data_IF_138631828606
#
_entry.id   IF_138631828606
#
_cell.length_a   1.000
_cell.length_b   1.000
_cell.length_c   1.000
_cell.angle_alpha   90.00
_cell.angle_beta   90.00
_cell.angle_gamma   90.00
#
_symmetry.space_group_name_H-M   'P 1'
#
loop_
_entity.id
_entity.type
_entity.pdbx_description
1 polymer ?
#
# COMPACT_ATOMS: atom_id res chain seq x y z
N UNK A 1 52.66 -8.21 70.55
CA UNK A 1 52.21 -7.71 69.23
C UNK A 1 51.84 -8.14 67.98
N UNK A 2 50.25 -7.97 67.92
CA UNK A 2 49.41 -8.83 67.00
C UNK A 2 49.30 -8.19 65.55
N UNK A 3 50.02 -8.37 64.78
CA UNK A 3 49.32 -7.79 63.05
C UNK A 3 47.91 -8.61 62.90
N UNK A 4 46.63 -7.36 62.61
CA UNK A 4 45.93 -7.54 62.27
C UNK A 4 45.83 -7.26 60.49
N UNK A 5 45.56 -8.34 59.43
CA UNK A 5 45.52 -7.84 57.78
C UNK A 5 44.36 -7.94 57.91
N UNK A 6 43.96 -6.58 57.46
CA UNK A 6 43.03 -6.44 56.67
C UNK A 6 42.81 -6.93 55.49
N UNK A 7 41.91 -7.60 55.53
CA UNK A 7 41.58 -8.22 53.70
C UNK A 7 40.35 -7.20 53.35
N UNK A 8 40.66 -6.55 52.01
CA UNK A 8 39.49 -5.57 51.30
C UNK A 8 39.21 -6.54 50.60
N UNK A 9 37.40 -7.04 50.35
CA UNK A 9 37.22 -7.63 49.41
C UNK A 9 36.47 -6.84 48.17
N UNK A 10 36.88 -6.62 47.45
CA UNK A 10 36.60 -5.76 45.60
C UNK A 10 35.43 -6.57 45.40
N UNK A 11 34.21 -6.27 45.55
CA UNK A 11 33.26 -6.30 44.92
C UNK A 11 33.13 -5.83 43.45
N UNK A 12 33.74 -6.56 42.45
CA UNK A 12 33.12 -5.99 41.15
C UNK A 12 31.78 -6.45 40.75
N UNK A 13 30.75 -5.26 40.77
CA UNK A 13 29.33 -5.27 40.47
C UNK A 13 29.80 -5.53 39.01
N UNK A 14 29.26 -6.80 37.70
CA UNK A 14 29.47 -6.82 36.35
C UNK A 14 27.73 -6.45 36.61
N UNK A 15 27.46 -5.00 35.80
CA UNK A 15 26.45 -4.27 35.39
C UNK A 15 26.03 -4.96 34.05
N UNK A 16 25.08 -6.35 34.31
CA UNK A 16 24.10 -7.23 32.67
C UNK A 16 23.66 -5.88 32.11
N UNK A 17 23.82 -5.48 31.10
CA UNK A 17 24.13 -5.01 30.04
C UNK A 17 22.23 -5.96 29.24
N UNK A 18 21.03 -5.96 30.06
CA UNK A 18 20.32 -6.47 29.37
C UNK A 18 20.01 -5.90 27.72
N UNK A 19 20.10 -6.08 27.14
CA UNK A 19 19.78 -5.72 25.41
C UNK A 19 18.40 -6.38 25.22
N UNK A 20 17.43 -5.51 25.50
CA UNK A 20 16.21 -5.78 25.07
C UNK A 20 16.16 -5.83 23.40
N UNK A 21 16.49 -6.68 22.59
CA UNK A 21 16.18 -6.72 21.34
C UNK A 21 14.57 -6.26 21.54
N UNK A 22 14.35 -5.14 20.71
CA UNK A 22 12.11 -5.15 20.67
C UNK A 22 11.93 -5.84 19.56
N UNK A 23 11.16 -7.22 19.85
CA UNK A 23 10.75 -7.80 18.52
C UNK A 23 10.36 -7.21 17.74
N UNK A 24 10.52 -7.00 16.38
CA UNK A 24 10.44 -6.02 15.86
C UNK A 24 9.21 -6.73 15.02
N UNK A 25 8.06 -6.32 15.24
CA UNK A 25 6.62 -6.23 14.47
C UNK A 25 6.74 -6.52 12.98
N UNK A 26 6.71 -7.62 12.12
CA UNK A 26 6.62 -7.56 11.04
C UNK A 26 5.28 -7.72 10.38
N UNK A 27 4.89 -6.77 9.51
CA UNK A 27 3.25 -6.78 8.39
C UNK A 27 3.42 -7.65 7.42
N UNK A 28 4.68 -7.89 6.72
CA UNK A 28 5.08 -8.90 6.02
C UNK A 28 5.46 -9.95 6.60
N UNK A 29 4.43 -11.10 6.24
CA UNK A 29 5.17 -12.37 6.71
C UNK A 29 6.29 -13.13 5.87
N UNK A 30 7.21 -13.92 6.65
CA UNK A 30 8.68 -14.27 6.07
C UNK A 30 8.09 -15.42 5.33
N UNK A 31 7.24 -15.92 5.51
CA UNK A 31 7.13 -16.99 4.46
C UNK A 31 6.87 -16.51 3.05
N UNK A 32 6.03 -14.97 2.95
CA UNK A 32 6.33 -14.44 1.33
C UNK A 32 7.22 -13.76 0.90
N UNK A 33 8.00 -13.30 1.76
CA UNK A 33 9.23 -12.37 1.53
C UNK A 33 10.44 -13.81 0.74
N UNK A 34 10.15 -14.81 1.66
CA UNK A 34 10.98 -16.28 1.47
C UNK A 34 10.54 -16.23 -0.45
N UNK A 35 8.75 -17.03 -0.66
CA UNK A 35 8.45 -16.92 -1.57
C UNK A 35 8.75 -15.84 -3.28
N UNK A 36 8.96 -14.95 -2.50
CA UNK A 36 9.38 -13.44 -3.37
C UNK A 36 10.57 -13.48 -3.70
N UNK A 37 11.78 -14.31 -2.58
CA UNK A 37 13.06 -14.02 -3.42
C UNK A 37 13.29 -15.49 -3.91
N UNK A 38 12.85 -16.51 -3.81
CA UNK A 38 12.39 -17.69 -5.25
C UNK A 38 12.21 -17.23 -5.86
N UNK A 39 11.35 -16.56 -6.02
CA UNK A 39 10.96 -16.45 -7.77
C UNK A 39 11.02 -15.34 -7.81
N UNK A 40 11.52 -14.61 -7.44
CA UNK A 40 11.57 -13.10 -7.71
C UNK A 40 13.30 -12.25 -8.40
N UNK A 41 13.90 -12.86 -7.23
CA UNK A 41 15.06 -12.78 -6.64
C UNK A 41 15.53 -12.10 -5.39
N UNK A 42 17.04 -11.67 -5.41
CA UNK A 42 16.97 -10.89 -4.03
C UNK A 42 16.50 -9.51 -4.13
N UNK A 43 16.96 -9.05 -5.10
CA UNK A 43 16.35 -7.63 -5.74
C UNK A 43 14.94 -7.15 -5.32
N UNK A 44 13.65 -8.06 -5.42
CA UNK A 44 12.34 -8.30 -5.04
C UNK A 44 12.18 -8.45 -3.36
N UNK A 45 13.00 -9.47 -2.90
CA UNK A 45 12.83 -9.30 -1.67
C UNK A 45 13.25 -7.97 -0.77
N UNK A 46 14.32 -7.22 -1.24
CA UNK A 46 15.18 -5.92 -0.70
C UNK A 46 13.52 -4.93 -0.79
N UNK A 47 13.00 -5.13 -2.38
CA UNK A 47 12.04 -4.59 -2.16
C UNK A 47 10.94 -4.76 -1.11
N UNK A 48 10.10 -5.96 -0.61
CA UNK A 48 9.07 -6.25 0.25
C UNK A 48 9.44 -5.97 1.19
N UNK A 49 11.24 -6.29 2.03
CA UNK A 49 11.44 -5.43 2.77
C UNK A 49 11.37 -4.04 3.00
N UNK A 50 11.33 -3.49 2.34
CA UNK A 50 11.51 -1.39 2.16
C UNK A 50 9.87 -1.15 1.99
N UNK A 51 8.96 -2.31 1.73
CA UNK A 51 7.44 -1.93 1.82
C UNK A 51 7.00 -2.04 3.43
N UNK A 52 7.54 -3.61 3.95
CA UNK A 52 7.31 -3.89 5.44
C UNK A 52 8.18 -2.40 6.37
N UNK A 53 9.07 -2.08 6.09
CA UNK A 53 9.77 -1.54 7.16
C UNK A 53 9.09 0.39 6.32
N UNK A 54 8.33 0.30 5.50
CA UNK A 54 7.66 2.01 5.55
C UNK A 54 6.12 1.77 5.76
N UNK A 55 5.75 0.17 6.29
CA UNK A 55 4.52 0.54 6.85
C UNK A 55 4.38 0.18 8.15
N UNK A 56 5.63 -0.10 8.71
CA UNK A 56 5.77 -0.16 10.42
C UNK A 56 6.32 1.24 10.80
N UNK A 57 7.03 1.74 9.69
CA UNK A 57 7.03 3.55 10.00
C UNK A 57 5.60 4.45 9.61
N UNK A 58 4.62 3.78 9.04
CA UNK A 58 3.64 4.85 8.90
C UNK A 58 2.35 4.18 9.93
N UNK A 59 2.68 3.11 10.47
CA UNK A 59 1.55 2.73 11.21
C UNK A 59 0.73 3.51 12.20
N UNK A 60 1.53 4.58 12.67
CA UNK A 60 1.07 5.17 13.80
C UNK A 60 0.86 6.62 13.73
N UNK A 61 1.51 7.09 12.15
CA UNK A 61 1.70 8.39 12.14
C UNK A 61 0.23 8.38 11.58
N UNK A 62 -0.40 9.80 11.74
CA UNK A 62 -1.67 10.65 11.41
C UNK A 62 -1.74 10.61 9.99
N UNK A 63 -3.58 10.58 9.50
CA UNK A 63 -3.73 9.78 8.22
C UNK A 63 -3.12 10.23 6.87
N UNK A 64 -3.03 11.56 7.11
CA UNK A 64 -2.55 12.38 5.71
C UNK A 64 -0.97 11.68 5.34
N UNK A 65 -0.34 11.83 6.81
CA UNK A 65 0.78 11.11 6.68
C UNK A 65 1.33 9.66 6.11
N UNK A 66 0.29 8.89 6.79
CA UNK A 66 0.04 7.30 5.86
C UNK A 66 -0.53 7.32 4.91
N UNK A 67 -1.01 8.31 4.36
CA UNK A 67 -1.67 8.23 2.65
C UNK A 67 -0.70 8.51 2.07
N UNK A 68 0.15 9.85 2.05
CA UNK A 68 1.43 9.87 1.81
C UNK A 68 2.66 9.44 1.26
N UNK A 69 3.03 8.56 2.57
CA UNK A 69 4.00 7.60 2.52
C UNK A 69 3.84 6.56 1.26
N UNK A 70 2.52 5.86 1.65
CA UNK A 70 2.20 4.38 0.66
C UNK A 70 1.88 5.01 -0.94
N UNK A 71 1.57 6.23 -0.96
CA UNK A 71 1.09 6.81 -2.76
C UNK A 71 2.92 7.01 -2.76
N UNK A 72 3.80 7.59 -2.28
CA UNK A 72 5.27 7.65 -2.50
C UNK A 72 6.00 6.63 -2.61
N UNK A 73 5.69 5.82 -2.14
CA UNK A 73 6.41 4.52 -1.88
C UNK A 73 6.11 3.85 -3.32
N UNK A 74 4.71 3.57 -3.68
CA UNK A 74 4.60 2.72 -5.39
C UNK A 74 5.16 3.19 -6.01
N UNK A 75 4.90 5.27 -5.91
CA UNK A 75 4.52 5.83 -7.15
C UNK A 75 6.24 5.68 -7.76
N UNK A 76 7.02 5.25 -6.98
CA UNK A 76 8.64 5.09 -7.46
C UNK A 76 9.02 3.64 -8.13
N UNK A 77 8.04 2.87 -8.39
CA UNK A 77 7.94 1.95 -9.30
C UNK A 77 7.71 2.52 -10.85
N UNK A 78 8.47 1.22 -11.75
CA UNK A 78 8.09 1.88 -13.10
C UNK A 78 6.64 1.58 -13.28
N UNK A 79 6.15 2.19 -14.41
CA UNK A 79 4.51 2.23 -15.03
C UNK A 79 4.96 0.92 -16.05
N UNK A 80 4.33 -0.33 -16.54
CA UNK A 80 4.13 -0.69 -17.27
C UNK A 80 2.75 -1.73 -18.03
N UNK A 81 2.48 -1.55 -19.16
CA UNK A 81 1.10 -2.06 -19.34
C UNK A 81 1.12 -3.67 -19.08
N UNK A 82 -0.43 -4.42 -19.37
CA UNK A 82 0.15 -5.82 -18.89
C UNK A 82 0.12 -6.37 -19.94
N UNK A 83 -0.07 -6.22 -21.53
CA UNK A 83 0.37 -6.61 -22.43
C UNK A 83 1.78 -6.70 -22.55
N UNK A 84 2.29 -5.71 -22.30
CA UNK A 84 4.09 -5.64 -22.58
C UNK A 84 4.58 -6.50 -21.17
N UNK A 85 3.94 -6.42 -20.07
CA UNK A 85 4.35 -6.67 -18.95
C UNK A 85 4.14 -8.38 -18.25
N UNK A 86 2.99 -8.47 -18.55
CA UNK A 86 1.86 -9.79 -18.16
C UNK A 86 1.85 -10.65 -19.12
N UNK A 87 1.97 -9.94 -20.60
CA UNK A 87 1.63 -10.98 -21.78
C UNK A 87 -0.02 -11.40 -21.71
N UNK A 88 -0.91 -10.32 -20.81
CA UNK A 88 -2.19 -10.33 -20.74
C UNK A 88 -2.97 -9.21 -21.29
N UNK A 89 -4.12 -9.33 -21.16
CA UNK A 89 -4.94 -8.01 -21.74
C UNK A 89 -5.27 -7.25 -20.48
N UNK A 90 -5.33 -7.97 -19.24
CA UNK A 90 -5.79 -7.31 -18.19
C UNK A 90 -5.50 -8.17 -16.65
N UNK A 91 -4.71 -7.68 -16.21
CA UNK A 91 -4.16 -9.11 -15.02
C UNK A 91 -3.55 -7.94 -13.85
N UNK A 92 -4.79 -8.02 -12.76
CA UNK A 92 -4.48 -7.48 -11.94
C UNK A 92 -3.15 -8.22 -10.59
N UNK A 93 -2.31 -7.41 -10.19
CA UNK A 93 -0.98 -7.86 -9.69
C UNK A 93 -1.79 -7.91 -8.45
N UNK A 94 -0.78 -8.78 -7.35
CA UNK A 94 -0.59 -8.75 -6.12
C UNK A 94 0.84 -7.61 -5.30
N UNK A 95 0.05 -7.34 -4.28
CA UNK A 95 1.23 -6.43 -3.70
C UNK A 95 2.86 -7.20 -3.62
N UNK A 96 2.73 -8.63 -3.95
CA UNK A 96 3.98 -8.88 -3.90
C UNK A 96 4.50 -9.53 -5.59
N UNK A 97 3.61 -9.13 -6.19
CA UNK A 97 3.60 -9.59 -7.86
C UNK A 97 4.34 -8.07 -8.33
N UNK A 98 3.78 -6.96 -7.64
CA UNK A 98 3.95 -5.89 -8.34
C UNK A 98 5.66 -5.57 -7.77
N UNK A 99 5.74 -5.77 -6.64
CA UNK A 99 6.91 -5.20 -5.83
C UNK A 99 7.98 -6.45 -6.80
N UNK A 100 7.57 -7.48 -6.74
CA UNK A 100 8.31 -9.09 -7.13
C UNK A 100 8.78 -8.14 -8.63
N UNK A 101 8.23 -7.86 -9.33
CA UNK A 101 8.90 -8.32 -11.20
C UNK A 101 8.78 -6.09 -10.82
N UNK A 102 8.73 -5.35 -10.23
CA UNK A 102 9.16 -3.76 -9.92
C UNK A 102 8.64 -3.38 -11.51
N UNK A 103 7.67 -3.58 -11.93
CA UNK A 103 6.52 -2.65 -12.80
C UNK A 103 5.40 -3.06 -12.26
N UNK A 104 4.34 -2.66 -13.32
CA UNK A 104 2.83 -2.78 -13.41
C UNK A 104 1.92 -1.26 -13.84
N UNK A 105 0.81 -1.55 -13.94
CA UNK A 105 0.06 -0.44 -14.47
C UNK A 105 -0.97 0.25 -13.19
N UNK A 106 -2.09 0.75 -13.81
CA UNK A 106 -2.66 1.64 -13.26
C UNK A 106 -3.44 1.19 -11.73
N UNK A 107 -3.71 -0.13 -11.92
CA UNK A 107 -5.11 -0.89 -11.32
C UNK A 107 -3.63 -1.52 -10.05
N UNK A 108 -2.30 -1.63 -10.77
CA UNK A 108 -1.68 -2.37 -9.98
C UNK A 108 -1.07 -1.19 -8.45
N UNK A 109 -0.92 -0.43 -8.97
CA UNK A 109 -0.92 0.47 -7.66
C UNK A 109 -2.08 0.91 -7.31
N UNK A 110 -3.01 1.03 -7.75
CA UNK A 110 -4.12 1.42 -6.87
C UNK A 110 -4.48 0.01 -5.88
N UNK A 111 -4.41 -1.55 -6.25
CA UNK A 111 -4.44 -2.25 -5.03
C UNK A 111 -3.32 -2.10 -4.04
N UNK A 112 -1.96 -2.13 -4.62
CA UNK A 112 -1.34 -2.33 -3.56
C UNK A 112 -0.89 -0.78 -2.71
N UNK A 113 -1.24 0.33 -3.24
CA UNK A 113 -1.56 1.36 -2.26
C UNK A 113 -2.72 0.80 -1.18
N UNK A 114 -3.94 0.07 -1.69
CA UNK A 114 -5.24 -0.11 -0.88
C UNK A 114 -4.87 -1.28 0.27
N UNK A 115 -4.00 -2.33 -0.21
CA UNK A 115 -3.87 -2.89 0.77
C UNK A 115 -2.64 -2.99 1.62
N UNK A 116 -1.65 -2.13 1.58
CA UNK A 116 -0.83 -1.21 2.61
C UNK A 116 -1.71 -0.41 3.45
N UNK A 117 -2.42 0.41 2.97
CA UNK A 117 -3.89 1.04 3.78
C UNK A 117 -4.07 0.17 4.66
N UNK A 118 -4.75 -0.24 4.40
CA UNK A 118 -5.44 -1.58 5.45
C UNK A 118 -4.53 -2.41 6.18
N UNK A 119 -3.13 -2.88 5.59
CA UNK A 119 -2.40 -3.52 6.53
C UNK A 119 -2.16 -2.30 7.95
N UNK A 120 -2.07 -1.52 7.85
CA UNK A 120 -1.59 0.25 8.72
C UNK A 120 -2.92 0.88 9.45
N UNK A 121 -3.99 -0.41 9.11
CA UNK A 121 -5.44 0.45 10.29
C UNK A 121 -6.13 1.13 9.43
N UNK A 122 -6.06 1.36 8.45
CA UNK A 122 -6.85 2.22 7.43
C UNK A 122 -8.22 1.92 7.26
N UNK A 123 -9.69 1.96 8.03
CA UNK A 123 -10.36 0.95 7.21
C UNK A 123 -11.53 1.19 6.41
N UNK A 124 -11.33 -0.59 6.01
CA UNK A 124 -12.05 -0.91 4.54
C UNK A 124 -13.32 0.23 4.18
N UNK A 125 -14.06 0.90 4.47
CA UNK A 125 -15.41 1.39 4.62
C UNK A 125 -14.12 2.74 4.00
N UNK A 126 -13.12 3.43 4.36
CA UNK A 126 -12.57 4.40 3.89
C UNK A 126 -11.93 4.38 2.74
N UNK A 127 -11.74 3.19 2.02
CA UNK A 127 -10.64 3.33 1.08
C UNK A 127 -11.76 2.67 -0.29
N UNK A 128 -11.60 3.20 -1.94
CA UNK A 128 -12.13 2.58 -2.41
C UNK A 128 -11.17 2.51 -3.61
N UNK A 129 -11.39 1.78 -4.17
CA UNK A 129 -10.43 1.21 -5.26
C UNK A 129 -11.63 2.24 -6.59
N UNK A 130 -11.06 3.06 -7.14
CA UNK A 130 -11.85 3.80 -8.22
C UNK A 130 -11.48 4.17 -9.99
N UNK A 131 -12.15 3.05 -10.68
CA UNK A 131 -12.04 3.06 -12.46
C UNK A 131 -12.66 4.55 -12.71
N UNK A 132 -11.80 5.14 -13.24
CA UNK A 132 -12.44 6.78 -14.27
C UNK A 132 -11.86 6.54 -15.62
N UNK A 133 -12.37 8.07 -15.84
CA UNK A 133 -11.66 7.80 -17.73
C UNK A 133 -10.74 8.97 -17.31
N UNK A 134 -9.85 8.89 -17.50
CA UNK A 134 -8.28 9.84 -17.57
C UNK A 134 -8.64 10.58 -18.93
N UNK A 135 -8.20 12.06 -18.79
CA UNK A 135 -8.31 12.96 -19.78
C UNK A 135 -7.18 13.67 -19.60
N UNK A 136 -6.07 13.45 -20.25
CA UNK A 136 -4.80 14.35 -20.29
C UNK A 136 -5.27 15.81 -21.28
N UNK A 137 -4.79 16.79 -19.74
CA UNK A 137 -4.81 18.15 -20.81
C UNK A 137 -4.67 18.25 -21.98
N UNK A 138 -4.93 19.29 -22.63
CA UNK A 138 -4.95 19.27 -24.03
C UNK A 138 -5.37 17.79 -25.16
N UNK A 139 -5.48 16.87 -24.45
CA UNK A 139 -5.99 15.41 -25.21
C UNK A 139 -7.35 16.05 -25.57
N UNK A 140 -7.69 15.61 -26.82
CA UNK A 140 -8.59 14.99 -27.35
C UNK A 140 -9.90 13.42 -26.69
N UNK A 141 -8.34 12.51 -26.30
CA UNK A 141 -9.14 11.02 -25.65
C UNK A 141 -9.10 10.78 -24.62
N UNK A 142 -10.00 10.47 -24.03
CA UNK A 142 -10.16 9.49 -22.48
C UNK A 142 -9.40 8.32 -22.94
N UNK A 143 -8.76 7.65 -21.59
CA UNK A 143 -8.21 6.27 -21.52
C UNK A 143 -9.21 6.12 -20.31
N UNK A 144 -8.91 4.80 -20.25
CA UNK A 144 -9.28 3.83 -18.71
C UNK A 144 -8.28 4.14 -18.03
N UNK A 145 -8.64 4.39 -16.50
CA UNK A 145 -7.77 4.48 -15.49
C UNK A 145 -8.28 4.15 -14.33
N UNK A 146 -7.24 3.85 -13.07
CA UNK A 146 -7.24 3.18 -12.09
C UNK A 146 -6.54 4.40 -10.90
N UNK A 147 -7.43 4.36 -9.77
CA UNK A 147 -6.98 5.44 -8.48
C UNK A 147 -7.48 4.51 -7.66
N UNK A 148 -6.82 5.46 -6.49
CA UNK A 148 -7.11 5.00 -4.98
C UNK A 148 -7.91 5.83 -4.21
N UNK A 149 -8.76 6.02 -3.63
CA UNK A 149 -9.57 6.87 -3.35
C UNK A 149 -9.93 6.77 -1.71
N UNK A 150 -9.24 7.82 -0.55
CA UNK A 150 -9.74 7.68 0.30
C UNK A 150 -10.91 9.25 1.06
N UNK A 151 -11.91 8.34 1.65
CA UNK A 151 -13.17 8.65 2.49
C UNK A 151 -12.91 9.22 3.79
N UNK A 152 -12.47 10.71 4.01
CA UNK A 152 -12.66 10.75 5.93
C UNK A 152 -14.05 10.76 6.26
N UNK A 153 -15.01 10.88 5.57
CA UNK A 153 -16.50 10.45 6.24
C UNK A 153 -17.36 10.68 4.89
N UNK A 154 -18.48 9.95 5.45
CA UNK A 154 -19.54 9.43 4.08
C UNK A 154 -20.36 11.01 3.61
N UNK A 155 -20.24 11.13 2.50
CA UNK A 155 -20.52 12.05 1.66
C UNK A 155 -19.15 13.65 1.49
N UNK A 156 -18.16 12.88 2.01
CA UNK A 156 -17.20 14.09 2.14
C UNK A 156 -16.44 13.64 0.65
N UNK A 157 -15.89 14.99 -0.26
CA UNK A 157 -14.94 14.58 -0.96
C UNK A 157 -13.35 14.10 -0.74
N UNK A 158 -13.36 13.05 -1.30
CA UNK A 158 -12.63 12.09 -0.70
C UNK A 158 -10.97 12.82 -1.79
N UNK A 159 -9.80 11.97 -0.85
CA UNK A 159 -8.61 12.30 -1.49
C UNK A 159 -8.39 10.95 -2.47
N UNK A 160 -7.21 11.80 -3.47
CA UNK A 160 -7.44 10.84 -4.75
C UNK A 160 -5.82 10.21 -4.44
N UNK A 161 -5.27 9.66 -4.58
CA UNK A 161 -3.90 8.38 -4.53
C UNK A 161 -3.80 7.84 -5.53
N UNK A 162 -2.57 8.80 -6.65
CA UNK A 162 -2.88 8.38 -8.32
C UNK A 162 -0.93 8.16 -8.54
N UNK A 163 -1.28 7.73 -9.49
CA UNK A 163 0.49 7.08 -9.94
C UNK A 163 0.71 7.88 -11.37
N UNK A 164 0.06 9.17 -11.70
CA UNK A 164 -0.39 10.07 -12.91
C UNK A 164 0.38 10.99 -12.31
N UNK A 165 -0.70 11.44 -11.40
CA UNK A 165 -0.53 12.90 -10.95
C UNK A 165 -0.31 12.45 -9.24
N UNK A 166 0.92 12.08 -8.84
CA UNK A 166 1.72 11.68 -7.43
C UNK A 166 1.46 12.48 -6.43
N UNK A 167 0.72 13.55 -6.71
CA UNK A 167 0.65 14.64 -5.23
C UNK A 167 -0.88 14.00 -4.90
N UNK A 168 -1.09 14.13 -3.75
CA UNK A 168 -2.26 14.01 -3.25
C UNK A 168 -3.06 15.14 -3.28
N UNK A 169 -4.41 15.12 -3.41
CA UNK A 169 -5.62 16.00 -4.00
C UNK A 169 -6.95 15.42 -3.79
N UNK A 170 -7.72 16.07 -3.47
CA UNK A 170 -9.15 15.77 -3.70
C UNK A 170 -9.48 15.69 -4.85
N UNK A 171 -10.83 14.99 -4.55
CA UNK A 171 -11.36 14.98 -6.21
C UNK A 171 -11.93 16.06 -6.62
N UNK A 172 -12.50 16.69 -6.17
CA UNK A 172 -12.47 18.21 -6.86
C UNK A 172 -11.56 19.13 -7.59
N UNK A 173 -10.29 18.44 -7.35
CA UNK A 173 -9.41 19.18 -8.19
C UNK A 173 -8.66 18.60 -9.04
N UNK A 174 -9.05 16.98 -9.23
CA UNK A 174 -9.29 16.31 -10.13
C UNK A 174 -10.01 16.07 -11.45
N UNK A 175 -10.15 17.02 -12.28
CA UNK A 175 -10.96 17.45 -13.11
C UNK A 175 -10.53 16.44 -14.18
N UNK A 176 -9.29 16.14 -14.25
CA UNK A 176 -9.18 15.11 -15.48
C UNK A 176 -9.63 13.96 -15.28
N UNK A 177 -10.10 13.80 -14.15
CA UNK A 177 -11.01 11.85 -14.01
C UNK A 177 -12.40 12.15 -13.68
N UNK A 178 -12.83 11.68 -14.81
CA UNK A 178 -14.41 11.20 -14.82
C UNK A 178 -14.72 9.90 -14.15
N UNK A 179 -15.02 9.88 -12.42
CA UNK A 179 -15.87 8.46 -12.21
C UNK A 179 -16.81 7.63 -13.12
N UNK A 180 -16.29 6.73 -12.96
CA UNK A 180 -17.15 5.64 -13.89
C UNK A 180 -17.96 4.87 -12.49
N UNK A 181 -17.11 3.90 -11.64
CA UNK A 181 -17.32 3.19 -10.49
C UNK A 181 -15.94 3.16 -9.42
N UNK A 182 -16.67 2.33 -8.54
CA UNK A 182 -15.58 2.18 -7.11
C UNK A 182 -16.03 0.81 -6.45
N UNK A 183 -14.91 0.12 -5.63
CA UNK A 183 -15.22 -0.48 -4.82
C UNK A 183 -14.03 -0.97 -3.69
N UNK A 184 -14.33 -2.08 -2.72
CA UNK A 184 -13.90 -2.46 -2.36
C UNK A 184 -13.82 -3.65 -1.78
N UNK A 185 -13.32 -4.20 -0.62
CA UNK A 185 -14.15 -5.50 -0.27
C UNK A 185 -15.13 -5.53 0.13
N UNK A 186 -15.82 -4.96 0.50
CA UNK A 186 -17.15 -4.92 1.34
C UNK A 186 -18.34 -3.99 0.32
N UNK A 187 -18.16 -3.60 -1.03
CA UNK A 187 -19.02 -3.61 -2.01
C UNK A 187 -18.53 -2.65 -3.29
N UNK A 188 -19.48 -2.58 -4.10
CA UNK A 188 -19.27 -2.20 -5.27
C UNK A 188 -20.38 -0.67 -5.47
N UNK A 189 -19.81 0.33 -5.98
CA UNK A 189 -20.75 2.06 -6.05
C UNK A 189 -20.73 2.51 -7.65
N UNK A 190 -21.49 2.83 -8.17
CA UNK A 190 -21.79 3.72 -9.13
C UNK A 190 -21.96 4.98 -9.29
N UNK A 191 -20.96 5.42 -10.21
CA UNK A 191 -21.03 7.12 -9.71
C UNK A 191 -22.02 7.68 -10.27
N UNK A 192 -22.14 9.27 -9.43
CA UNK A 192 -23.51 9.35 -9.89
C UNK A 192 -23.02 10.95 -10.48
N UNK A 193 -24.09 11.76 -10.49
CA UNK A 193 -24.01 13.26 -10.89
C UNK A 193 -23.24 14.14 -9.53
N UNK A 194 -24.15 13.56 -8.52
CA UNK A 194 -23.80 13.75 -7.12
C UNK A 194 -22.89 12.69 -6.51
N UNK A 195 -21.72 12.90 -6.20
CA UNK A 195 -21.61 10.96 -5.34
C UNK A 195 -21.90 10.30 -6.02
N UNK A 196 -22.01 8.88 -5.34
CA UNK A 196 -22.04 7.31 -5.95
C UNK A 196 -23.14 7.01 -4.67
N UNK A 197 -23.37 5.77 -5.55
CA UNK A 197 -24.26 4.75 -4.80
C UNK A 197 -24.30 3.59 -4.78
N UNK A 198 -23.99 2.76 -3.84
CA UNK A 198 -24.24 1.35 -3.28
C UNK A 198 -24.98 0.47 -4.07
N UNK A 199 -24.35 -0.13 -5.10
CA UNK A 199 -25.29 -1.11 -6.12
C UNK A 199 -25.16 -2.26 -5.82
N UNK A 200 -24.11 -3.09 -5.07
CA UNK A 200 -24.08 -4.50 -4.08
C UNK A 200 -22.58 -4.99 -3.62
N UNK A 201 -22.37 -6.23 -3.67
CA UNK A 201 -21.63 -6.72 -3.09
C UNK A 201 -20.71 -6.37 -4.23
N UNK A 202 -18.66 -6.62 -4.40
CA UNK A 202 -17.59 -6.70 -5.22
C UNK A 202 -17.66 -7.98 -5.82
N UNK A 203 -18.35 -8.06 -6.43
CA UNK A 203 -17.93 -9.68 -7.87
C UNK A 203 -17.28 -9.47 -8.87
N UNK A 204 -16.40 -8.65 -9.21
CA UNK A 204 -16.07 -8.23 -10.34
C UNK A 204 -14.74 -9.73 -9.81
N UNK A 205 -14.86 -10.10 -11.21
CA UNK A 205 -13.99 -11.08 -11.45
C UNK A 205 -12.34 -10.99 -11.40
N UNK A 206 -11.89 -9.92 -11.51
CA UNK A 206 -10.50 -9.58 -11.43
C UNK A 206 -9.73 -9.41 -10.29
N UNK A 207 -11.75 -8.73 -9.26
CA UNK A 207 -10.99 -8.69 -7.68
C UNK A 207 -11.04 -10.45 -7.15
N UNK A 208 -11.82 -11.29 -7.60
CA UNK A 208 -12.56 -12.92 -7.03
C UNK A 208 -10.90 -13.47 -7.15
N UNK A 209 -10.41 -13.38 -8.40
CA UNK A 209 -9.11 -13.80 -8.77
C UNK A 209 -7.60 -13.21 -7.91
N UNK A 210 -7.75 -11.90 -7.97
CA UNK A 210 -6.53 -11.40 -7.19
C UNK A 210 -6.64 -12.14 -5.56
N UNK A 211 -7.85 -11.76 -4.83
CA UNK A 211 -7.81 -12.57 -3.83
C UNK A 211 -7.82 -13.77 -3.27
N UNK A 212 -7.65 -14.72 -4.68
CA UNK A 212 -6.91 -15.96 -4.63
C UNK A 212 -5.92 -15.93 -4.27
N UNK A 213 -5.15 -15.07 -4.68
CA UNK A 213 -3.70 -14.90 -4.72
C UNK A 213 -2.76 -14.55 -3.53
N UNK A 214 -3.31 -13.41 -2.96
CA UNK A 214 -2.86 -12.76 -1.43
C UNK A 214 -2.89 -13.48 0.00
#
# INVERSE_FOLDING_TARGET
MKKIILFSILIISTLAVISTTANKTYFIDNSKVKKVNKKYGAKAKKRVELWDNMLQKSKDEKILKKLKNVNDFFNKIRYKTDPKHWKRKDYWATPYEFLGTAAGDCEDYAIAKYFSLRKIGVPDNKLRIMYVKYKRKRSKFEQAHMVLTYHHKPGATPIVLDNINKKLKLATKRKDLKPIYSFNAGGLWQAKNKGSVRVGTNNLRSWKDLMSRI
#
